data_IF_999219337358
#
_entry.id   IF_999219337358
#
_cell.length_a   1.000
_cell.length_b   1.000
_cell.length_c   1.000
_cell.angle_alpha   90.00
_cell.angle_beta   90.00
_cell.angle_gamma   90.00
#
_symmetry.space_group_name_H-M   'P 1'
#
loop_
_entity.id
_entity.type
_entity.pdbx_description
1 polymer ?
#
# COMPACT_ATOMS: atom_id res chain seq x y z
N UNK A 1 17.16 1.46 20.31
CA UNK A 1 15.51 1.45 20.65
C UNK A 1 14.44 1.55 19.19
N UNK A 2 14.05 0.62 19.23
CA UNK A 2 12.71 0.40 17.76
C UNK A 2 12.10 1.42 18.50
N UNK A 3 11.77 2.09 17.13
CA UNK A 3 10.63 3.20 17.38
C UNK A 3 8.94 2.48 16.85
N UNK A 4 8.82 1.87 18.15
CA UNK A 4 7.68 1.35 17.45
C UNK A 4 6.24 2.00 17.22
N UNK A 5 6.29 3.57 17.52
CA UNK A 5 5.18 4.24 16.76
C UNK A 5 5.60 4.68 15.37
N UNK A 6 7.03 4.20 14.62
CA UNK A 6 7.15 4.33 13.53
C UNK A 6 6.38 2.76 12.94
N UNK A 7 6.93 2.47 13.10
CA UNK A 7 6.37 0.87 13.07
C UNK A 7 4.92 0.54 12.96
N UNK A 8 4.29 1.16 14.24
CA UNK A 8 3.03 0.96 14.41
C UNK A 8 1.76 1.94 13.07
N UNK A 9 2.21 3.11 12.48
CA UNK A 9 2.21 3.74 11.76
C UNK A 9 1.85 3.28 10.37
N UNK A 10 3.03 2.99 10.30
CA UNK A 10 3.44 1.90 9.12
C UNK A 10 2.85 0.81 9.22
N UNK A 11 2.58 -0.14 9.72
CA UNK A 11 1.32 -1.24 9.69
C UNK A 11 0.08 -0.87 9.58
N UNK A 12 -0.16 0.34 10.55
CA UNK A 12 -1.99 1.22 9.79
C UNK A 12 -2.14 1.36 8.42
N UNK A 13 -1.24 1.80 7.72
CA UNK A 13 -0.91 1.96 6.86
C UNK A 13 -0.73 0.78 5.43
N UNK A 14 -0.07 0.00 5.78
CA UNK A 14 -0.16 -1.69 5.12
C UNK A 14 -1.49 -2.05 5.28
N UNK A 15 -1.98 -2.21 6.46
CA UNK A 15 -3.44 -2.83 6.55
C UNK A 15 -4.24 -1.92 6.04
N UNK A 16 -4.41 -0.95 5.90
CA UNK A 16 -5.50 0.20 5.49
C UNK A 16 -5.10 0.05 3.68
N UNK A 17 -4.24 -0.18 2.95
CA UNK A 17 -3.85 -0.61 1.30
C UNK A 17 -4.53 -1.96 1.06
N UNK A 18 -3.84 -2.84 2.33
CA UNK A 18 -4.21 -4.21 1.57
C UNK A 18 -5.52 -4.53 1.80
N UNK A 19 -6.51 -4.01 3.00
CA UNK A 19 -7.70 -3.80 2.76
C UNK A 19 -8.68 -3.21 1.86
N UNK A 20 -8.19 -1.98 2.09
CA UNK A 20 -8.82 -1.45 0.62
C UNK A 20 -8.28 -2.00 -0.72
N UNK A 21 -7.11 -3.00 -0.79
CA UNK A 21 -7.08 -3.47 -2.33
C UNK A 21 -7.97 -4.96 -2.36
N UNK A 22 -8.04 -5.48 -1.26
CA UNK A 22 -8.94 -6.30 -1.39
C UNK A 22 -10.38 -6.01 -1.47
N UNK A 23 -10.96 -5.28 -0.81
CA UNK A 23 -12.25 -4.80 -1.33
C UNK A 23 -12.45 -4.19 -2.18
N UNK A 24 -11.37 -3.69 -3.19
CA UNK A 24 -11.61 -3.13 -4.81
C UNK A 24 -11.60 -4.01 -5.46
N UNK A 25 -11.03 -5.19 -5.56
CA UNK A 25 -10.76 -6.87 -5.98
C UNK A 25 -12.25 -7.64 -5.62
N UNK A 26 -12.57 -7.35 -4.81
CA UNK A 26 -13.93 -8.67 -4.27
C UNK A 26 -15.30 -7.26 -5.12
N UNK A 27 -14.91 -5.94 -5.21
CA UNK A 27 -16.18 -5.18 -5.62
C UNK A 27 -15.89 -5.02 -7.27
N UNK A 28 -14.71 -5.61 -7.91
CA UNK A 28 -14.29 -5.57 -9.23
C UNK A 28 -14.87 -6.74 -10.06
N UNK A 29 -15.43 -7.67 -9.06
CA UNK A 29 -15.51 -9.47 -9.61
C UNK A 29 -14.75 -10.35 -9.05
N UNK A 30 -13.40 -10.39 -8.23
CA UNK A 30 -13.13 -11.13 -7.64
C UNK A 30 -14.48 -11.57 -6.24
N UNK A 31 -14.27 -13.07 -6.09
CA UNK A 31 -14.99 -13.87 -5.00
C UNK A 31 -13.78 -14.43 -4.71
N UNK A 32 -14.19 -14.55 -3.06
CA UNK A 32 -12.96 -15.05 -2.05
C UNK A 32 -13.75 -16.27 -1.38
N UNK A 33 -13.03 -17.38 -2.12
CA UNK A 33 -13.50 -19.16 -0.96
C UNK A 33 -12.85 -19.26 0.24
N UNK A 34 -13.78 -20.01 0.82
CA UNK A 34 -13.60 -20.50 2.11
C UNK A 34 -12.31 -20.51 2.94
N UNK A 35 -11.52 -21.01 1.66
CA UNK A 35 -9.77 -21.66 2.52
C UNK A 35 -9.06 -20.21 1.86
N UNK A 36 -9.77 -19.03 1.86
CA UNK A 36 -9.36 -17.95 1.70
C UNK A 36 -8.53 -17.68 0.45
N UNK A 37 -8.66 -18.18 -0.94
CA UNK A 37 -8.26 -18.03 -1.63
C UNK A 37 -8.93 -16.90 -2.92
N UNK A 38 -8.35 -15.94 -2.98
CA UNK A 38 -9.43 -15.40 -4.27
C UNK A 38 -8.97 -15.60 -5.87
N UNK A 39 -11.02 -15.79 -6.17
CA UNK A 39 -10.67 -16.09 -7.14
C UNK A 39 -11.04 -14.58 -8.58
N UNK A 40 -10.42 -14.68 -9.58
CA UNK A 40 -10.32 -13.36 -10.21
C UNK A 40 -10.62 -13.47 -11.64
N UNK A 41 -10.86 -14.56 -11.94
CA UNK A 41 -11.12 -14.96 -13.58
C UNK A 41 -12.21 -14.15 -14.12
N UNK A 42 -13.41 -13.98 -13.06
CA UNK A 42 -14.41 -12.84 -13.70
C UNK A 42 -14.39 -11.84 -13.43
N UNK A 43 -13.43 -11.22 -12.87
CA UNK A 43 -12.90 -9.86 -12.01
C UNK A 43 -13.21 -9.18 -14.01
N UNK A 44 -13.47 -8.02 -14.04
CA UNK A 44 -13.64 -6.89 -15.05
C UNK A 44 -12.54 -5.91 -15.19
N UNK A 45 -11.42 -6.16 -14.02
CA UNK A 45 -10.21 -5.39 -13.78
C UNK A 45 -8.92 -6.57 -13.69
N UNK A 46 -8.17 -6.29 -15.30
CA UNK A 46 -7.77 -7.65 -15.24
C UNK A 46 -6.40 -6.90 -14.51
N UNK A 47 -5.95 -8.44 -13.73
CA UNK A 47 -4.32 -8.18 -13.15
C UNK A 47 -3.67 -7.11 -13.74
N UNK A 48 -3.05 -7.04 -15.17
CA UNK A 48 -1.96 -6.20 -15.42
C UNK A 48 -2.39 -4.92 -15.36
N UNK A 49 -3.67 -4.54 -15.15
CA UNK A 49 -3.86 -3.32 -15.18
C UNK A 49 -3.49 -2.39 -13.64
N UNK A 50 -4.23 -3.26 -12.92
CA UNK A 50 -4.04 -3.02 -11.44
C UNK A 50 -2.80 -3.07 -11.34
N UNK A 51 -1.88 -4.04 -11.72
CA UNK A 51 -0.30 -4.01 -11.27
C UNK A 51 0.03 -2.68 -11.98
N UNK A 52 -0.15 -2.02 -13.48
CA UNK A 52 0.05 -0.86 -13.70
C UNK A 52 0.21 0.24 -12.52
N UNK A 53 -1.25 0.53 -12.44
CA UNK A 53 -1.75 1.32 -11.24
C UNK A 53 -1.03 1.52 -9.64
N UNK A 54 -1.14 -0.04 -9.02
CA UNK A 54 0.26 -0.36 -7.87
C UNK A 54 1.33 1.13 -8.24
N UNK A 55 2.32 0.27 -9.52
CA UNK A 55 3.37 0.66 -9.81
C UNK A 55 3.71 2.04 -9.83
N UNK A 56 2.46 2.64 -10.01
CA UNK A 56 2.07 3.92 -10.97
C UNK A 56 2.56 4.60 -10.08
N UNK A 57 1.54 4.53 -8.92
CA UNK A 57 1.38 5.04 -7.58
C UNK A 57 1.97 5.26 -6.53
N UNK A 58 2.94 3.89 -6.80
CA UNK A 58 4.14 3.45 -5.69
C UNK A 58 5.41 4.47 -6.63
N UNK A 59 5.52 4.58 -7.75
CA UNK A 59 6.79 5.08 -8.25
C UNK A 59 6.51 6.91 -7.76
N UNK A 60 4.79 7.36 -7.95
CA UNK A 60 4.76 8.86 -7.48
C UNK A 60 4.69 8.91 -6.18
N UNK A 61 4.59 8.06 -5.44
CA UNK A 61 4.21 8.53 -4.00
C UNK A 61 6.10 8.37 -3.58
N UNK A 62 7.17 7.96 -4.09
CA UNK A 62 8.38 7.96 -3.98
C UNK A 62 9.27 9.35 -4.63
N UNK A 63 8.61 9.48 -5.55
CA UNK A 63 8.69 11.20 -6.39
C UNK A 63 8.34 11.99 -5.12
N UNK A 64 7.27 11.97 -4.97
CA UNK A 64 6.51 13.12 -3.61
C UNK A 64 7.36 12.87 -2.67
N UNK A 65 7.76 11.81 -1.73
CA UNK A 65 8.92 12.11 -0.78
C UNK A 65 10.00 12.51 -1.33
N UNK A 66 10.72 12.39 -2.62
CA UNK A 66 12.03 12.68 -2.96
C UNK A 66 12.25 13.90 -2.89
N UNK A 67 10.78 14.54 -3.81
CA UNK A 67 10.98 16.16 -3.90
C UNK A 67 10.46 17.06 -2.53
N UNK A 68 9.51 15.94 -1.47
CA UNK A 68 9.91 16.82 -0.78
C UNK A 68 10.49 16.91 0.62
N UNK A 69 11.36 15.84 0.85
CA UNK A 69 12.60 15.88 2.15
C UNK A 69 13.79 14.97 1.09
N UNK A 70 14.25 15.54 -0.14
CA UNK A 70 15.18 15.54 -1.02
C UNK A 70 15.84 13.77 -0.82
N UNK A 71 16.56 13.48 -1.83
CA UNK A 71 17.04 12.00 -1.46
C UNK A 71 17.63 11.49 -0.60
N UNK A 72 17.73 12.20 0.74
CA UNK A 72 18.13 12.26 1.97
C UNK A 72 17.06 11.99 2.98
N UNK A 73 16.00 12.50 2.49
CA UNK A 73 14.82 11.60 3.36
C UNK A 73 14.67 10.27 3.24
N UNK A 74 15.04 9.61 2.23
CA UNK A 74 14.86 8.28 2.24
C UNK A 74 15.20 7.37 2.93
N UNK A 75 16.54 8.28 3.56
CA UNK A 75 17.40 7.17 5.05
C UNK A 75 17.58 8.16 6.05
N UNK A 76 17.04 9.37 6.15
CA UNK A 76 16.97 10.21 7.43
C UNK A 76 16.05 9.78 8.53
N UNK A 77 16.60 9.71 9.57
CA UNK A 77 15.71 9.17 10.91
C UNK A 77 14.61 10.21 11.10
N UNK A 78 13.31 9.50 11.43
CA UNK A 78 12.16 10.70 11.81
C UNK A 78 12.19 10.99 12.83
N UNK A 79 11.90 12.42 12.58
CA UNK A 79 11.81 13.23 14.23
C UNK A 79 11.16 12.36 15.47
N UNK A 80 11.23 12.44 16.81
CA UNK A 80 10.44 11.91 17.67
C UNK A 80 9.54 13.02 17.99
N UNK A 81 8.02 12.39 18.38
CA UNK A 81 6.87 12.71 17.89
C UNK A 81 6.54 13.51 18.90
N UNK A 82 6.42 14.11 19.00
CA UNK A 82 6.62 15.40 20.70
C UNK A 82 4.94 14.95 21.02
N UNK A 83 4.99 14.31 22.41
CA UNK A 83 3.56 14.53 23.17
C UNK A 83 2.61 15.67 23.28
#
# INVERSE_FOLDING_TARGET
MLNTNTIHNVLNILISLSALFVAVLLATGCSQFSDGMLECSQSFLSPQITAFVIAGLSALKVAINVVRDGLSGLVKPQPPVSK
#
